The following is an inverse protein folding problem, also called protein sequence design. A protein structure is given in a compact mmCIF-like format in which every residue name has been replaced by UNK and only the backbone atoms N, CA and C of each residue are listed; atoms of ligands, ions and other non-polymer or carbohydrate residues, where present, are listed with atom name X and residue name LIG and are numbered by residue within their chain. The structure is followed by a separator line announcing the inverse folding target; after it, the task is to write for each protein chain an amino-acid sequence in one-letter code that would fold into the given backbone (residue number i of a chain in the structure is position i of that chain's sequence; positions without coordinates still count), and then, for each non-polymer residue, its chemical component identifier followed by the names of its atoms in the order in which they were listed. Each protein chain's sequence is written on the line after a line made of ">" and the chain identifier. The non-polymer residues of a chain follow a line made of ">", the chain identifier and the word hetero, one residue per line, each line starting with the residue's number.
data_IF_329476163785
#
_entry.id   IF_329476163785
#
_cell.length_a   1.000
_cell.length_b   1.000
_cell.length_c   1.000
_cell.angle_alpha   90.00
_cell.angle_beta   90.00
_cell.angle_gamma   90.00
#
_symmetry.space_group_name_H-M   'P 1'
#
loop_
_entity.id
_entity.type
_entity.pdbx_description
1 polymer ?
#
# COMPACT_ATOMS: atom_id res chain seq x y z
N UNK A 1 -14.74 37.01 -18.25
CA UNK A 1 -16.00 36.28 -17.87
C UNK A 1 -15.92 34.47 -17.99
N UNK A 2 -16.08 34.89 -18.75
CA UNK A 2 -15.56 33.17 -19.63
C UNK A 2 -14.34 32.46 -19.07
N UNK A 3 -13.03 33.03 -18.37
CA UNK A 3 -12.11 32.64 -18.01
C UNK A 3 -12.11 31.98 -16.60
N UNK A 4 -12.85 32.82 -16.03
CA UNK A 4 -13.21 32.47 -14.80
C UNK A 4 -14.41 31.59 -14.64
N UNK A 5 -15.29 31.59 -15.31
CA UNK A 5 -16.01 29.99 -15.38
C UNK A 5 -15.40 29.09 -15.60
N UNK A 6 -14.38 28.97 -16.60
CA UNK A 6 -13.81 27.88 -17.06
C UNK A 6 -12.54 27.36 -15.73
N UNK A 7 -12.16 28.47 -15.22
CA UNK A 7 -11.40 27.84 -14.22
C UNK A 7 -11.87 27.54 -12.80
N UNK A 8 -13.12 28.11 -13.02
CA UNK A 8 -14.13 27.32 -12.10
C UNK A 8 -14.56 25.47 -12.07
N UNK A 9 -14.99 25.43 -13.44
CA UNK A 9 -15.07 24.09 -14.10
C UNK A 9 -13.56 23.25 -13.85
N UNK A 10 -12.99 23.87 -14.11
CA UNK A 10 -11.35 22.92 -13.76
C UNK A 10 -11.37 22.45 -12.39
N UNK A 11 -11.36 23.54 -11.65
CA UNK A 11 -11.18 23.31 -10.30
C UNK A 11 -11.83 22.12 -9.51
N UNK A 12 -13.08 22.32 -9.98
CA UNK A 12 -14.02 21.14 -9.55
C UNK A 12 -13.90 19.92 -9.82
N UNK A 13 -13.18 19.59 -10.84
CA UNK A 13 -12.96 18.82 -11.62
C UNK A 13 -11.93 17.19 -11.27
N UNK A 14 -11.41 18.32 -10.05
CA UNK A 14 -10.27 17.07 -9.43
C UNK A 14 -10.23 17.58 -7.50
N UNK A 15 -10.98 17.22 -7.22
CA UNK A 15 -11.99 17.56 -5.73
C UNK A 15 -10.36 16.39 -4.97
N UNK A 16 -9.81 17.49 -3.45
CA UNK A 16 -8.64 16.42 -3.01
C UNK A 16 -9.66 14.86 -1.93
N UNK A 17 -9.03 14.23 -1.84
CA UNK A 17 -8.92 13.27 -0.56
C UNK A 17 -10.33 13.86 0.48
N UNK A 18 -9.85 14.55 0.84
CA UNK A 18 -10.68 15.17 2.63
C UNK A 18 -10.64 16.97 2.23
N UNK A 19 -11.58 17.74 2.25
CA UNK A 19 -11.72 19.31 2.68
C UNK A 19 -10.59 19.11 3.77
N UNK A 20 -9.55 20.30 3.80
CA UNK A 20 -9.15 21.07 4.87
C UNK A 20 -9.44 21.53 5.98
N UNK A 21 -9.39 21.06 7.13
CA UNK A 21 -10.39 21.26 7.88
C UNK A 21 -9.89 22.67 9.45
N UNK A 22 -8.61 22.83 8.66
CA UNK A 22 -7.61 23.77 9.88
C UNK A 22 -7.37 22.89 10.81
N UNK A 23 -7.41 23.68 12.37
CA UNK A 23 -6.47 23.15 13.52
C UNK A 23 -6.37 21.58 14.15
N UNK A 24 -7.54 21.12 13.40
CA UNK A 24 -7.99 19.92 13.51
C UNK A 24 -7.50 18.58 12.45
N UNK A 25 -6.80 19.41 11.16
CA UNK A 25 -6.47 18.94 10.05
C UNK A 25 -5.43 17.62 10.29
N UNK A 26 -5.10 16.55 9.78
CA UNK A 26 -4.31 15.78 9.72
C UNK A 26 -3.00 15.94 9.33
N UNK A 27 -3.42 17.04 8.20
CA UNK A 27 -2.18 17.92 7.37
C UNK A 27 -1.87 18.87 8.45
N UNK A 28 -0.13 19.68 8.06
CA UNK A 28 0.08 20.56 8.01
C UNK A 28 -0.28 21.99 7.20
N UNK A 29 -0.34 22.87 7.52
CA UNK A 29 -0.53 24.09 6.47
C UNK A 29 0.30 23.78 5.42
N UNK A 30 1.43 23.81 5.81
CA UNK A 30 2.28 23.72 4.54
C UNK A 30 2.22 22.11 4.05
N UNK A 31 1.72 21.40 4.26
CA UNK A 31 1.44 19.85 3.46
C UNK A 31 0.30 20.48 2.55
N UNK A 32 -0.91 21.46 3.09
CA UNK A 32 -2.10 21.77 2.34
C UNK A 32 -1.67 22.66 1.36
N UNK A 33 -0.43 23.30 1.58
CA UNK A 33 0.11 24.63 0.42
C UNK A 33 0.65 23.56 -0.63
N UNK A 34 1.28 23.07 -0.42
CA UNK A 34 2.18 21.92 -1.46
C UNK A 34 1.37 21.12 -2.11
N UNK A 35 -0.08 20.74 -1.26
CA UNK A 35 -1.42 20.41 -2.32
C UNK A 35 -1.99 21.59 -3.42
N UNK A 36 -2.13 22.56 -2.64
CA UNK A 36 -2.24 23.62 -3.41
C UNK A 36 -1.84 24.04 -4.67
N UNK A 37 -0.37 23.66 -4.38
CA UNK A 37 0.24 24.15 -5.30
C UNK A 37 0.68 23.31 -6.50
N UNK A 38 0.59 21.97 -6.42
CA UNK A 38 0.58 20.58 -6.94
C UNK A 38 -1.03 20.33 -7.65
N UNK A 39 -1.84 20.74 -7.40
CA UNK A 39 -3.16 20.62 -7.61
C UNK A 39 -3.02 21.59 -8.71
N UNK A 40 -3.50 20.98 -9.78
CA UNK A 40 -4.30 20.73 -11.26
C UNK A 40 -2.38 21.70 -11.90
N UNK A 41 -1.33 21.02 -12.04
CA UNK A 41 -0.10 21.33 -12.68
C UNK A 41 -0.24 22.08 -13.53
N UNK A 42 0.42 22.79 -14.09
CA UNK A 42 0.34 23.57 -15.04
C UNK A 42 -0.52 24.56 -15.16
N UNK A 43 -1.80 24.71 -14.52
CA UNK A 43 -2.72 25.87 -14.45
C UNK A 43 -2.64 27.17 -13.89
N UNK A 44 -3.08 27.77 -14.02
CA UNK A 44 -3.07 29.01 -13.69
C UNK A 44 -3.66 29.56 -12.54
N UNK A 45 -3.33 30.69 -11.85
CA UNK A 45 -3.16 30.84 -9.95
C UNK A 45 -4.98 31.23 -9.13
N UNK A 46 -5.69 31.63 -10.59
CA UNK A 46 -7.28 31.17 -10.31
C UNK A 46 -7.36 30.17 -10.27
N UNK A 47 -6.92 29.39 -11.20
CA UNK A 47 -7.68 27.92 -11.00
C UNK A 47 -7.18 27.25 -9.46
N UNK A 48 -5.90 27.52 -9.42
CA UNK A 48 -5.24 26.78 -7.53
C UNK A 48 -5.74 27.42 -6.55
N UNK A 49 -6.54 28.80 -7.13
CA UNK A 49 -6.82 29.66 -5.72
C UNK A 49 -8.84 29.28 -5.62
N UNK A 50 -9.32 28.56 -6.64
CA UNK A 50 -10.29 27.93 -6.23
C UNK A 50 -10.81 26.85 -6.06
N UNK A 51 -9.83 25.81 -6.58
CA UNK A 51 -9.40 24.60 -5.94
C UNK A 51 -9.15 24.67 -4.46
N UNK A 52 -8.36 25.65 -3.86
CA UNK A 52 -8.22 25.66 -2.39
C UNK A 52 -9.88 26.05 -2.14
N UNK A 53 -10.10 26.94 -1.96
CA UNK A 53 -11.47 27.62 -1.77
C UNK A 53 -12.79 26.58 -1.92
N UNK A 54 -12.79 25.41 -2.89
CA UNK A 54 -13.84 24.19 -2.95
C UNK A 54 -13.13 23.56 -1.87
N UNK A 55 -12.19 23.17 -1.69
CA UNK A 55 -11.31 22.18 -1.02
C UNK A 55 -10.79 22.38 0.40
N UNK A 56 -11.67 23.61 1.25
CA UNK A 56 -11.21 23.94 2.49
C UNK A 56 -12.50 24.24 2.94
N UNK A 57 -13.13 23.44 4.32
CA UNK A 57 -14.26 23.76 4.71
C UNK A 57 -14.66 25.66 4.95
N UNK A 58 -15.94 25.04 5.07
CA UNK A 58 -16.55 26.90 4.59
C UNK A 58 -16.15 27.86 5.92
N UNK A 59 -15.87 27.41 6.99
CA UNK A 59 -15.65 27.92 8.28
C UNK A 59 -14.08 28.49 8.27
N UNK A 60 -13.18 27.81 7.90
CA UNK A 60 -11.59 27.95 8.06
C UNK A 60 -11.58 28.43 6.68
N UNK A 61 -11.73 28.75 5.31
CA UNK A 61 -12.13 29.03 4.28
C UNK A 61 -12.24 30.66 4.53
N UNK A 62 -13.19 30.98 5.77
CA UNK A 62 -13.49 32.73 5.87
C UNK A 62 -12.91 32.88 6.94
N UNK A 63 -12.04 32.49 7.93
CA UNK A 63 -10.99 32.70 8.66
C UNK A 63 -9.80 32.82 7.94
N UNK A 64 -9.02 31.88 6.75
CA UNK A 64 -8.07 32.32 5.57
C UNK A 64 -8.19 33.73 5.11
N UNK A 65 -9.66 33.84 4.62
CA UNK A 65 -9.93 35.05 3.33
C UNK A 65 -10.38 36.54 4.77
N UNK A 66 -9.90 36.40 5.58
CA UNK A 66 -10.65 37.47 6.34
C UNK A 66 -9.68 38.68 6.19
N UNK A 67 -10.61 39.90 5.61
CA UNK A 67 -9.72 41.17 5.16
C UNK A 67 -9.79 40.95 4.31
N UNK A 68 -9.90 40.13 3.08
CA UNK A 68 -9.26 40.05 1.76
C UNK A 68 -10.80 39.93 0.80
N UNK A 69 -11.15 40.97 0.19
CA UNK A 69 -11.70 40.90 -0.81
C UNK A 69 -11.40 40.01 -2.00
N UNK A 70 -11.76 38.80 -2.69
CA UNK A 70 -11.24 38.57 -4.13
C UNK A 70 -11.80 38.74 -5.45
N UNK A 71 -10.60 39.25 -6.25
CA UNK A 71 -10.78 39.99 -7.10
C UNK A 71 -11.54 39.68 -8.00
N UNK A 72 -12.31 40.29 -8.56
CA UNK A 72 -13.61 39.95 -9.38
C UNK A 72 -13.77 39.88 -10.66
N UNK A 73 -11.95 40.72 -10.98
CA UNK A 73 -11.73 40.99 -12.73
C UNK A 73 -10.60 40.90 -13.12
N UNK A 74 -9.47 40.59 -12.42
CA UNK A 74 -8.01 41.01 -12.48
C UNK A 74 -7.28 39.81 -12.55
N UNK A 75 -7.06 38.73 -13.27
CA UNK A 75 -6.47 37.18 -13.34
C UNK A 75 -4.86 37.74 -12.93
N UNK A 76 -4.34 38.73 -12.75
CA UNK A 76 -2.86 39.51 -12.50
C UNK A 76 -2.77 39.22 -11.06
N UNK A 77 -4.14 39.52 -10.66
CA UNK A 77 -4.37 39.50 -8.98
C UNK A 77 -4.36 38.69 -8.36
N UNK A 78 -4.74 37.63 -9.05
CA UNK A 78 -4.59 35.90 -8.35
C UNK A 78 -3.70 35.97 -7.82
N UNK A 79 -2.41 35.86 -8.21
CA UNK A 79 -1.26 35.05 -8.03
C UNK A 79 -0.78 36.02 -6.83
N UNK A 80 -1.07 37.01 -6.06
CA UNK A 80 -0.72 37.92 -5.10
C UNK A 80 -2.09 37.71 -4.18
N UNK A 81 -3.16 36.93 -4.74
CA UNK A 81 -4.15 36.51 -3.23
C UNK A 81 -3.72 35.26 -3.36
N UNK A 82 -3.48 34.39 -4.28
CA UNK A 82 -3.02 32.78 -4.12
C UNK A 82 -1.80 32.78 -2.68
N UNK A 83 -0.35 33.17 -2.96
CA UNK A 83 0.84 33.87 -2.70
C UNK A 83 0.49 33.67 -1.00
N UNK A 84 -0.98 35.01 -0.92
CA UNK A 84 -1.28 35.54 0.22
C UNK A 84 -1.88 34.52 0.83
N UNK A 85 -2.89 33.74 0.83
CA UNK A 85 -3.61 32.44 0.65
C UNK A 85 -2.84 31.68 1.44
N UNK A 86 -1.59 31.39 0.70
CA UNK A 86 -0.57 29.87 1.33
C UNK A 86 -0.07 30.49 2.28
N UNK A 87 0.81 31.78 2.29
CA UNK A 87 1.09 32.17 3.20
C UNK A 87 0.38 32.78 5.10
N UNK A 88 -0.88 32.78 4.84
CA UNK A 88 -1.83 32.74 6.01
C UNK A 88 -2.12 31.28 6.08
N UNK A 89 -2.34 30.69 5.10
CA UNK A 89 -2.73 29.23 5.63
C UNK A 89 -1.48 28.66 6.54
N UNK A 90 0.29 28.92 6.14
CA UNK A 90 1.22 28.63 6.91
C UNK A 90 1.30 29.28 8.10
N UNK A 91 1.15 30.77 8.22
CA UNK A 91 0.72 30.73 9.19
C UNK A 91 0.06 30.36 10.57
N UNK A 92 -1.04 30.37 10.19
CA UNK A 92 -1.76 29.74 10.79
C UNK A 92 -1.85 28.57 11.58
N UNK A 93 -1.49 27.75 10.35
CA UNK A 93 -1.43 26.04 10.38
C UNK A 93 -0.15 25.15 10.39
N UNK A 94 0.56 26.12 10.48
CA UNK A 94 2.47 25.49 10.97
C UNK A 94 2.96 25.98 11.98
N UNK A 95 1.77 25.95 12.73
CA UNK A 95 2.43 26.07 14.38
C UNK A 95 2.86 25.11 15.33
N UNK A 96 3.26 25.59 17.13
CA UNK A 96 4.12 24.24 17.44
C UNK A 96 2.94 23.08 17.65
N UNK A 97 1.80 23.08 17.78
CA UNK A 97 0.91 21.93 17.81
C UNK A 97 0.87 21.03 16.71
N UNK A 98 0.58 21.85 15.66
CA UNK A 98 1.05 20.64 14.53
C UNK A 98 1.90 20.31 14.13
N UNK A 99 3.57 20.82 14.86
CA UNK A 99 4.57 20.45 14.69
C UNK A 99 4.78 18.87 15.70
N UNK A 100 3.94 19.04 16.93
CA UNK A 100 4.38 18.32 17.81
C UNK A 100 2.90 17.24 17.59
N UNK A 101 2.33 17.72 17.00
CA UNK A 101 1.07 16.64 16.54
C UNK A 101 2.06 15.27 15.20
N UNK A 102 2.58 15.87 14.32
CA UNK A 102 3.46 15.46 13.34
C UNK A 102 4.87 14.37 13.80
N UNK A 103 5.36 14.94 14.79
CA UNK A 103 6.83 14.43 15.82
C UNK A 103 6.27 13.44 16.34
N UNK A 104 4.69 13.25 17.11
CA UNK A 104 4.41 12.14 18.22
C UNK A 104 3.92 11.18 17.08
N UNK A 105 3.47 11.10 15.73
CA UNK A 105 3.13 10.92 14.41
C UNK A 105 4.30 9.95 13.94
N UNK A 106 5.47 10.80 14.14
CA UNK A 106 6.60 10.24 13.66
C UNK A 106 7.15 9.11 14.52
N UNK A 107 7.39 9.39 16.00
CA UNK A 107 7.88 8.67 16.80
C UNK A 107 6.70 7.35 17.38
N UNK A 108 5.44 7.75 17.38
CA UNK A 108 4.57 6.59 17.37
C UNK A 108 4.36 5.56 16.26
N UNK A 109 5.21 6.10 15.06
CA UNK A 109 5.07 5.03 13.84
C UNK A 109 5.51 3.63 13.82
N UNK A 110 4.51 2.41 13.77
CA UNK A 110 4.63 1.26 13.63
C UNK A 110 3.90 0.94 11.95
N UNK A 111 4.48 -0.24 11.70
CA UNK A 111 4.24 -0.70 10.63
C UNK A 111 2.35 -1.74 11.55
N UNK A 112 1.61 -1.46 10.41
CA UNK A 112 0.09 -2.24 10.71
C UNK A 112 0.02 -3.84 10.55
N UNK A 113 -0.47 -5.28 11.16
CA UNK A 113 -0.69 -5.91 10.65
C UNK A 113 -0.59 -6.60 9.57
N UNK A 114 -1.21 -5.99 8.80
CA UNK A 114 -1.48 -5.71 7.30
C UNK A 114 -0.99 -4.96 6.29
N UNK A 115 -0.61 -4.41 7.17
CA UNK A 115 0.53 -3.12 6.20
C UNK A 115 1.71 -3.57 5.41
N UNK A 116 1.26 -3.60 4.09
CA UNK A 116 2.71 -4.25 3.83
C UNK A 116 3.83 -2.96 3.94
N UNK A 117 5.44 -3.77 3.77
CA UNK A 117 6.55 -2.43 3.67
C UNK A 117 6.61 -1.66 3.20
N UNK A 118 6.47 -1.81 2.01
CA UNK A 118 6.29 -0.43 0.39
C UNK A 118 5.29 0.79 1.87
N UNK A 119 4.44 0.47 1.65
CA UNK A 119 3.11 0.58 2.36
C UNK A 119 3.71 1.76 3.59
N UNK A 120 4.38 1.00 4.63
CA UNK A 120 4.80 1.76 6.20
C UNK A 120 5.67 2.65 5.36
N UNK A 121 6.76 2.06 4.66
CA UNK A 121 8.13 2.97 4.65
C UNK A 121 7.84 4.30 3.86
N UNK A 122 6.62 4.33 3.06
CA UNK A 122 6.12 5.57 2.02
C UNK A 122 5.08 6.58 3.59
N UNK A 123 4.66 5.92 4.55
CA UNK A 123 3.94 6.52 5.74
C UNK A 123 4.42 7.19 6.45
N UNK A 124 5.65 6.38 6.81
CA UNK A 124 6.92 7.00 7.20
C UNK A 124 7.38 8.18 6.57
N UNK A 125 8.16 8.64 5.54
CA UNK A 125 8.63 9.14 4.57
C UNK A 125 7.68 10.38 4.05
N UNK A 126 6.40 10.23 4.47
CA UNK A 126 5.40 11.30 4.47
C UNK A 126 4.95 11.92 5.67
N UNK A 127 5.86 11.51 6.86
CA UNK A 127 5.78 12.32 8.01
C UNK A 127 6.93 13.38 8.14
N UNK A 128 7.88 12.47 7.81
CA UNK A 128 9.34 13.08 7.57
C UNK A 128 8.98 14.34 7.02
N UNK A 129 8.25 14.34 5.53
CA UNK A 129 8.49 15.30 4.52
C UNK A 129 7.51 16.34 5.20
N UNK A 130 6.19 16.00 5.99
CA UNK A 130 5.35 17.22 6.21
C UNK A 130 6.35 17.69 7.35
N UNK A 131 7.16 16.84 8.84
CA UNK A 131 8.34 17.58 9.69
C UNK A 131 9.08 18.42 8.72
N UNK A 132 9.74 18.14 7.46
CA UNK A 132 10.70 19.13 6.47
C UNK A 132 10.03 20.33 6.04
N UNK A 133 8.89 20.42 5.55
CA UNK A 133 8.10 21.78 4.70
C UNK A 133 7.52 22.30 6.35
N UNK A 134 7.55 21.94 7.33
CA UNK A 134 7.56 22.93 8.69
C UNK A 134 8.66 23.20 9.25
N UNK A 135 9.46 23.02 8.70
CA UNK A 135 11.41 23.66 8.97
C UNK A 135 12.00 22.49 9.84
N UNK A 136 11.48 21.55 10.67
CA UNK A 136 12.04 20.76 11.25
C UNK A 136 12.87 19.44 10.87
N UNK A 137 14.36 19.54 10.45
CA UNK A 137 15.29 18.45 9.64
C UNK A 137 15.00 16.95 11.12
N UNK A 138 14.85 16.18 9.84
CA UNK A 138 14.84 14.22 10.88
C UNK A 138 16.24 14.09 10.21
N UNK A 139 17.25 13.63 11.03
CA UNK A 139 18.35 12.78 10.57
C UNK A 139 18.37 11.52 10.18
N UNK A 140 19.19 11.03 9.02
CA UNK A 140 19.00 10.20 8.37
C UNK A 140 18.78 8.86 9.40
N UNK A 141 19.71 8.69 10.20
CA UNK A 141 19.94 7.95 11.44
C UNK A 141 18.46 7.82 11.85
N UNK A 142 17.80 8.97 12.61
CA UNK A 142 16.65 8.95 13.09
C UNK A 142 15.31 8.04 12.49
N UNK A 143 15.46 8.49 11.28
CA UNK A 143 14.74 7.61 9.96
C UNK A 143 14.61 6.10 10.04
N UNK A 144 15.78 5.90 9.77
CA UNK A 144 16.31 4.39 9.83
C UNK A 144 16.18 3.27 11.34
N UNK A 145 16.52 4.43 12.12
CA UNK A 145 15.68 4.05 13.64
C UNK A 145 14.47 3.69 13.66
N UNK A 146 13.72 4.54 13.46
CA UNK A 146 12.37 4.89 13.35
C UNK A 146 11.43 3.47 12.40
N UNK A 147 12.00 3.96 11.02
CA UNK A 147 11.73 2.53 10.47
C UNK A 147 12.04 0.69 11.30
N UNK A 148 13.22 0.76 11.53
CA UNK A 148 13.66 -0.50 12.06
C UNK A 148 12.81 -0.75 13.15
N UNK A 149 12.75 0.29 13.94
CA UNK A 149 11.81 -0.29 15.92
C UNK A 149 10.13 -0.12 15.14
N UNK A 150 9.83 0.16 14.30
CA UNK A 150 8.51 0.14 13.72
C UNK A 150 7.89 -1.08 13.08
N UNK A 151 9.05 -2.27 12.92
CA UNK A 151 9.02 -3.12 11.83
C UNK A 151 7.74 -3.85 12.18
N UNK A 152 6.98 -4.94 11.68
CA UNK A 152 6.36 -6.12 12.55
C UNK A 152 7.42 -7.43 12.57
N UNK A 153 7.99 -7.59 11.68
CA UNK A 153 8.64 -8.74 11.39
C UNK A 153 10.10 -8.72 12.54
N UNK A 154 10.29 -9.73 13.59
CA UNK A 154 11.38 -9.78 13.80
C UNK A 154 12.86 -10.25 13.15
N UNK A 155 12.31 -10.98 12.01
CA UNK A 155 12.91 -11.78 11.18
C UNK A 155 13.95 -10.30 9.94
N UNK A 156 13.18 -9.33 10.01
CA UNK A 156 13.85 -8.41 8.86
C UNK A 156 14.88 -7.26 10.16
N UNK A 157 14.40 -7.39 11.16
CA UNK A 157 14.72 -6.86 12.36
C UNK A 157 16.48 -6.89 12.34
N UNK A 158 16.58 -8.14 12.53
CA UNK A 158 17.74 -8.95 12.64
C UNK A 158 18.90 -9.45 11.58
N UNK A 159 18.12 -8.73 9.90
CA UNK A 159 19.32 -9.21 8.92
C UNK A 159 19.31 -7.65 8.66
N UNK A 160 19.29 -6.55 9.17
CA UNK A 160 19.21 -5.26 8.93
C UNK A 160 19.63 -4.48 10.33
N UNK A 161 20.20 -5.14 11.28
CA UNK A 161 21.06 -4.78 12.38
C UNK A 161 21.49 -3.96 12.30
N UNK A 162 22.82 -4.77 11.71
CA UNK A 162 24.34 -4.47 11.74
C UNK A 162 24.34 -2.84 10.79
N UNK A 163 23.18 -2.61 10.27
CA UNK A 163 23.50 -1.52 9.05
C UNK A 163 22.94 -0.43 9.85
N UNK A 164 22.23 -1.09 10.49
CA UNK A 164 21.24 0.40 11.42
C UNK A 164 22.11 1.55 12.26
N UNK A 165 23.45 1.27 12.25
CA UNK A 165 24.56 2.12 13.09
C UNK A 165 25.53 2.61 12.00
N UNK A 166 25.53 2.02 10.66
CA UNK A 166 26.35 1.91 9.55
C UNK A 166 25.88 3.33 9.02
N UNK A 167 26.80 4.63 9.38
CA UNK A 167 26.50 5.76 8.84
C UNK A 167 26.93 5.83 6.90
N UNK A 168 27.50 4.56 6.60
CA UNK A 168 28.24 4.48 5.36
C UNK A 168 26.90 3.62 4.39
N UNK A 169 26.09 3.01 5.01
CA UNK A 169 24.95 3.19 4.64
C UNK A 169 23.91 3.96 4.18
N UNK A 170 23.05 4.33 3.28
CA UNK A 170 21.93 5.44 3.17
C UNK A 170 20.95 5.27 3.47
N UNK A 171 20.01 6.18 3.87
CA UNK A 171 18.25 5.00 3.80
C UNK A 171 17.84 4.93 2.86
N UNK A 172 18.09 5.40 1.71
CA UNK A 172 17.57 4.67 0.53
C UNK A 172 18.06 3.36 0.07
N UNK A 173 19.83 2.97 0.58
CA UNK A 173 20.38 1.53 0.47
C UNK A 173 19.87 1.02 1.89
N UNK A 174 19.45 1.44 2.97
CA UNK A 174 18.42 0.53 3.69
C UNK A 174 17.14 -0.14 3.55
N UNK A 175 16.67 0.49 3.14
CA UNK A 175 15.29 0.48 2.74
C UNK A 175 15.33 -0.11 0.90
N UNK A 176 16.12 -0.73 0.47
CA UNK A 176 16.62 -1.30 -0.59
C UNK A 176 16.98 -2.75 -0.06
N UNK A 177 17.83 -3.02 0.99
CA UNK A 177 17.97 -4.18 1.94
C UNK A 177 17.18 -4.55 2.88
N UNK A 178 15.84 -3.72 3.33
CA UNK A 178 14.77 -4.62 4.15
C UNK A 178 13.81 -5.46 2.82
N UNK A 179 13.62 -4.36 1.85
CA UNK A 179 13.08 -4.90 0.61
C UNK A 179 13.35 -6.37 -0.05
N UNK A 180 14.64 -6.10 0.07
CA UNK A 180 15.52 -7.95 -0.65
C UNK A 180 14.80 -8.85 0.05
N UNK A 181 14.88 -8.74 1.87
CA UNK A 181 15.11 -9.77 2.64
C UNK A 181 13.43 -10.16 2.54
N UNK A 182 12.31 -9.28 2.49
CA UNK A 182 11.14 -9.21 2.96
C UNK A 182 10.44 -10.01 1.42
N UNK A 183 10.93 -9.66 0.22
CA UNK A 183 10.86 -10.37 -0.78
C UNK A 183 11.42 -12.03 -1.25
N UNK A 184 12.49 -12.01 -0.16
CA UNK A 184 12.84 -13.54 -0.19
C UNK A 184 12.40 -14.55 1.20
N UNK A 185 11.26 -13.47 1.80
CA UNK A 185 10.98 -13.93 3.14
C UNK A 185 9.42 -14.38 2.40
N UNK A 186 8.36 -13.40 1.85
CA UNK A 186 7.47 -13.62 0.98
C UNK A 186 7.53 -14.97 -0.01
N UNK A 187 8.54 -14.77 -0.87
CA UNK A 187 8.53 -16.03 -1.37
C UNK A 187 8.95 -17.72 -1.09
N UNK A 188 9.34 -17.50 0.28
CA UNK A 188 9.70 -19.03 0.71
C UNK A 188 8.24 -19.33 1.60
N UNK A 189 7.45 -18.32 1.84
CA UNK A 189 6.32 -18.72 2.55
C UNK A 189 5.54 -19.50 1.34
N UNK A 190 5.21 -18.17 -0.17
CA UNK A 190 4.62 -19.10 -1.00
C UNK A 190 4.95 -19.96 -1.23
N UNK A 191 6.01 -20.39 -1.23
CA UNK A 191 6.19 -22.01 -1.82
C UNK A 191 6.03 -23.14 -0.63
N UNK A 192 5.85 -22.73 0.55
CA UNK A 192 5.88 -23.23 1.27
C UNK A 192 3.91 -23.42 1.46
N UNK A 193 3.52 -22.31 1.20
CA UNK A 193 2.02 -23.06 0.55
C UNK A 193 1.42 -23.81 -0.05
N UNK A 194 2.25 -23.41 -1.14
CA UNK A 194 1.75 -24.43 -2.71
C UNK A 194 1.97 -26.27 -1.92
N UNK A 195 3.35 -26.38 -1.18
CA UNK A 195 3.64 -27.25 -0.51
C UNK A 195 2.96 -28.21 0.00
N UNK A 196 2.27 -27.28 0.98
CA UNK A 196 1.19 -27.75 1.87
C UNK A 196 -0.12 -28.04 1.18
N UNK A 197 -0.93 -27.06 0.74
CA UNK A 197 -1.83 -27.38 -0.67
C UNK A 197 -1.98 -29.15 -1.13
N UNK A 198 -0.46 -29.01 -1.74
CA UNK A 198 -0.22 -30.60 -2.63
C UNK A 198 -0.48 -31.24 -1.57
N UNK A 199 0.16 -31.49 -0.63
CA UNK A 199 0.14 -32.09 0.94
C UNK A 199 -1.16 -32.42 1.13
N UNK A 200 -1.99 -31.57 1.35
CA UNK A 200 -3.32 -31.62 1.62
C UNK A 200 -4.16 -32.24 1.17
N UNK A 201 -4.36 -31.93 -0.40
CA UNK A 201 -5.22 -32.62 -1.82
C UNK A 201 -4.53 -34.04 -1.85
N UNK A 202 -3.30 -34.23 -1.34
CA UNK A 202 -2.89 -36.03 -1.62
C UNK A 202 -3.60 -36.49 -0.57
N UNK A 203 -3.42 -36.00 0.70
CA UNK A 203 -3.92 -37.19 2.09
C UNK A 203 -5.79 -36.38 1.72
N UNK A 204 -6.53 -35.65 1.18
CA UNK A 204 -7.85 -35.76 0.93
C UNK A 204 -8.18 -36.87 -0.17
N UNK A 205 -7.60 -36.76 -1.18
CA UNK A 205 -8.13 -37.77 -2.28
C UNK A 205 -7.91 -39.23 -1.92
N UNK A 206 -6.64 -39.90 -0.80
CA UNK A 206 -6.60 -40.94 -0.28
C UNK A 206 -7.64 -41.15 0.42
N UNK A 207 -8.43 -40.50 1.12
CA UNK A 207 -9.49 -40.17 2.19
C UNK A 207 -10.68 -40.99 1.42
N UNK A 208 -10.79 -40.02 0.34
CA UNK A 208 -11.55 -40.91 -0.27
C UNK A 208 -11.86 -42.25 -1.50
N UNK A 209 -10.58 -42.76 -1.66
CA UNK A 209 -10.03 -44.00 -2.39
C UNK A 209 -10.41 -45.21 -0.98
N UNK A 210 -10.59 -44.58 0.58
CA UNK A 210 -9.99 -45.32 1.37
C UNK A 210 -12.07 -45.91 1.48
N UNK A 211 -12.76 -45.19 1.29
CA UNK A 211 -14.23 -44.97 1.77
C UNK A 211 -15.31 -45.85 0.49
N UNK A 212 -14.59 -45.69 -0.78
CA UNK A 212 -14.94 -46.14 -1.94
C UNK A 212 -14.47 -47.75 -2.20
N UNK A 213 -13.72 -48.38 -1.22
CA UNK A 213 -13.42 -49.54 -0.89
C UNK A 213 -13.96 -50.32 0.18
N UNK A 214 -15.14 -50.45 1.00
CA UNK A 214 -15.91 -50.57 2.20
C UNK A 214 -17.24 -51.02 1.73
N UNK A 215 -17.78 -50.64 0.54
CA UNK A 215 -19.09 -50.66 -0.10
C UNK A 215 -19.31 -51.66 -1.39
N UNK A 216 -19.01 -53.19 -1.04
CA UNK A 216 -18.71 -54.10 -2.45
C UNK A 216 -18.54 -55.42 -1.73
N UNK A 217 -19.58 -55.82 -0.90
CA UNK A 217 -19.99 -57.57 -0.96
C UNK A 217 -20.93 -57.39 -0.53
N UNK A 218 -21.32 -58.37 -1.42
CA UNK A 218 -22.73 -59.67 -1.36
C UNK A 218 -23.84 -59.45 -1.14
N UNK A 219 -24.66 -59.72 -2.34
CA UNK A 219 -25.51 -60.93 -2.53
C UNK A 219 -26.54 -60.80 -3.08
N UNK A 220 -26.16 -62.28 -4.06
CA UNK A 220 -27.25 -62.48 -4.54
C UNK A 220 -27.26 -63.92 -4.73
N UNK A 221 -27.45 -64.91 -4.47
CA UNK A 221 -27.70 -66.17 -4.52
C UNK A 221 -28.58 -66.62 -5.89
N UNK A 222 -28.02 -67.38 -6.92
CA UNK A 222 -29.31 -68.05 -7.97
C UNK A 222 -28.32 -69.30 -8.10
N UNK A 223 -28.67 -70.93 -7.21
CA UNK A 223 -29.18 -72.16 -7.34
C UNK A 223 -30.06 -72.07 -8.85
N UNK A 224 -29.68 -73.67 -9.75
CA UNK A 224 -28.75 -74.86 -10.13
C UNK A 224 -28.99 -74.85 -11.66
N UNK A 225 -28.19 -76.38 -11.76
CA UNK A 225 -27.91 -77.21 -13.14
C UNK A 225 -27.45 -77.25 -14.10
N UNK A 226 -26.44 -78.53 -14.12
CA UNK A 226 -26.23 -79.01 -15.40
C UNK A 226 -25.67 -79.03 -16.69
N UNK A 227 -24.49 -79.45 -16.87
CA UNK A 227 -23.99 -80.54 -17.75
C UNK A 227 -23.03 -79.81 -18.61
N UNK A 228 -22.22 -80.38 -19.11
CA UNK A 228 -21.00 -80.68 -20.62
C UNK A 228 -20.88 -79.47 -21.31
N UNK A 229 -19.63 -79.92 -21.79
CA UNK A 229 -18.84 -79.67 -22.90
C UNK A 229 -18.24 -78.48 -23.45
N UNK A 230 -16.21 -78.68 -23.22
CA UNK A 230 -15.84 -78.61 -24.23
C UNK A 230 -15.10 -77.18 -24.70
N UNK A 231 -13.91 -77.31 -24.65
CA UNK A 231 -12.94 -76.61 -25.62
C UNK A 231 -12.50 -75.09 -25.67
N UNK A 232 -11.07 -74.45 -26.17
CA UNK A 232 -10.99 -73.10 -26.46
C UNK A 232 -10.70 -72.40 -25.30
N UNK A 233 -9.12 -71.92 -25.11
CA UNK A 233 -8.22 -71.38 -26.19
C UNK A 233 -8.08 -69.73 -26.54
N UNK A 234 -6.59 -69.22 -26.20
CA UNK A 234 -6.28 -67.90 -26.29
C UNK A 234 -6.33 -66.91 -25.14
N UNK A 235 -5.26 -66.32 -24.48
CA UNK A 235 -4.43 -66.06 -25.02
C UNK A 235 -3.57 -65.07 -24.55
N UNK A 236 -2.56 -64.41 -23.75
CA UNK A 236 -2.45 -63.10 -23.28
C UNK A 236 -1.53 -62.18 -23.79
N UNK A 237 -1.71 -60.85 -24.27
CA UNK A 237 -0.62 -60.02 -24.87
C UNK A 237 -0.28 -58.87 -24.58
N UNK A 238 1.39 -59.15 -24.90
CA UNK A 238 2.40 -58.15 -24.02
C UNK A 238 2.07 -57.08 -24.96
N UNK A 239 3.14 -55.96 -23.97
CA UNK A 239 4.32 -54.88 -24.40
C UNK A 239 4.60 -54.06 -23.76
N UNK A 240 5.19 -53.73 -22.64
CA UNK A 240 6.53 -52.94 -23.00
C UNK A 240 6.57 -51.28 -23.25
N UNK A 241 7.31 -50.92 -22.13
CA UNK A 241 8.28 -50.43 -21.71
C UNK A 241 8.84 -49.16 -22.71
N UNK A 242 8.97 -47.96 -22.06
CA UNK A 242 9.90 -47.52 -22.46
C UNK A 242 10.71 -46.09 -21.33
N UNK A 243 11.71 -46.05 -20.96
CA UNK A 243 12.24 -45.45 -19.77
C UNK A 243 13.72 -45.09 -20.96
N UNK A 244 14.29 -43.39 -19.84
CA UNK A 244 15.72 -43.06 -20.53
C UNK A 244 15.81 -42.14 -21.62
N UNK A 245 16.19 -40.49 -21.56
CA UNK A 245 17.30 -39.98 -20.37
C UNK A 245 17.84 -38.97 -21.14
N UNK A 246 17.44 -38.13 -19.95
CA UNK A 246 19.29 -37.09 -20.38
C UNK A 246 20.18 -36.33 -21.14
N UNK A 247 20.29 -35.02 -20.39
CA UNK A 247 21.31 -34.02 -21.11
C UNK A 247 21.82 -33.80 -22.44
N UNK A 248 21.84 -32.08 -22.46
CA UNK A 248 22.40 -31.23 -23.01
C UNK A 248 22.72 -29.87 -22.68
#
# INVERSE_FOLDING_TARGET
>A
MKDYDVATNISSKSPSTSKFIGEDDERSGSTFVREVESALEGHDAVTKYLWAKANTEDSIWSKLIRGTEPPVRCYLDYEKHLRRLCSTIQDLYDNDDAIAKAEVRFVTCRQEPSESLSKFTKRLESIVTELHLMGIRTYEYSLKRRLYDGLNSDYLREKVDKELGDNKVSYDEFVLLLSSFERRRLGREQRQKLYDEIVTSRLTTSKDKSKEKSSSSSSRIYTLDARDSDQGSNGPADAHLFAVGADS
#
